data_IF_959207713442
#
_entry.id   IF_959207713442
#
_cell.length_a   1.000
_cell.length_b   1.000
_cell.length_c   1.000
_cell.angle_alpha   90.00
_cell.angle_beta   90.00
_cell.angle_gamma   90.00
#
_symmetry.space_group_name_H-M   'P 1'
#
loop_
_entity.id
_entity.type
_entity.pdbx_description
1 polymer ?
#
# COMPACT_ATOMS: atom_id res chain seq x y z
N UNK A 1 -11.51 -6.39 -19.61
CA UNK A 1 -12.60 -7.16 -18.19
C UNK A 1 -12.09 -7.49 -16.93
N UNK A 2 -10.83 -8.19 -16.51
CA UNK A 2 -10.33 -8.46 -15.28
C UNK A 2 -9.90 -6.84 -14.69
N UNK A 3 -8.99 -5.63 -15.26
CA UNK A 3 -8.87 -4.71 -14.71
C UNK A 3 -9.61 -3.95 -13.57
N UNK A 4 -11.13 -3.52 -14.30
CA UNK A 4 -12.44 -3.01 -13.90
C UNK A 4 -12.71 -4.09 -12.76
N UNK A 5 -12.96 -5.28 -12.71
CA UNK A 5 -13.33 -5.95 -11.67
C UNK A 5 -12.63 -5.83 -10.04
N UNK A 6 -11.26 -5.56 -10.26
CA UNK A 6 -10.32 -5.50 -9.51
C UNK A 6 -10.33 -4.10 -8.67
N UNK A 7 -10.60 -2.99 -9.72
CA UNK A 7 -10.76 -1.57 -9.58
C UNK A 7 -12.33 -1.59 -8.90
N UNK A 8 -13.14 -2.33 -8.89
CA UNK A 8 -14.51 -2.55 -8.75
C UNK A 8 -14.40 -3.53 -7.34
N UNK A 9 -13.57 -4.54 -7.01
CA UNK A 9 -13.55 -4.94 -5.75
C UNK A 9 -12.62 -4.28 -4.35
N UNK A 10 -11.65 -3.27 -5.13
CA UNK A 10 -10.69 -2.29 -4.18
C UNK A 10 -11.87 -1.05 -3.70
N UNK A 11 -12.80 -0.69 -4.92
CA UNK A 11 -13.68 0.02 -4.32
C UNK A 11 -14.87 -0.40 -3.71
N UNK A 12 -14.61 -1.58 -3.22
CA UNK A 12 -15.97 -2.09 -2.86
C UNK A 12 -15.70 -2.56 -1.19
N UNK A 13 -14.15 -2.79 -1.26
CA UNK A 13 -13.08 -2.80 0.29
C UNK A 13 -13.29 -1.22 0.39
N UNK A 14 -12.90 -0.14 -0.17
CA UNK A 14 -12.91 1.50 0.08
C UNK A 14 -14.47 1.64 0.88
N UNK A 15 -15.37 0.90 -0.09
CA UNK A 15 -16.75 1.82 0.23
C UNK A 15 -17.09 0.66 1.30
N UNK A 16 -16.59 -0.18 1.76
CA UNK A 16 -16.92 -1.21 3.30
C UNK A 16 -16.47 -0.36 4.22
N UNK A 17 -14.76 0.48 4.34
CA UNK A 17 -14.27 1.27 4.64
C UNK A 17 -15.11 2.75 4.81
N UNK A 18 -15.70 3.07 3.77
CA UNK A 18 -16.49 4.48 3.57
C UNK A 18 -18.07 4.11 3.99
N UNK A 19 -18.87 2.63 4.38
CA UNK A 19 -20.24 2.57 4.72
C UNK A 19 -19.77 2.22 6.23
N UNK A 20 -18.86 1.99 6.68
CA UNK A 20 -18.69 1.62 8.23
C UNK A 20 -18.55 3.46 8.30
N UNK A 21 -18.11 4.52 7.88
CA UNK A 21 -17.74 5.64 8.47
C UNK A 21 -18.06 7.04 7.48
N UNK A 22 -19.68 6.82 7.71
CA UNK A 22 -20.00 7.95 7.23
C UNK A 22 -19.96 9.76 7.27
N UNK A 23 -19.28 10.03 5.87
CA UNK A 23 -19.34 11.34 5.38
C UNK A 23 -18.46 12.07 4.74
N UNK A 24 -17.03 12.17 5.32
CA UNK A 24 -15.97 13.09 5.45
C UNK A 24 -14.84 13.08 4.56
N UNK A 25 -14.28 11.47 4.54
CA UNK A 25 -13.61 10.68 3.71
C UNK A 25 -13.42 10.40 2.46
N UNK A 26 -14.30 11.07 1.55
CA UNK A 26 -14.70 10.64 0.11
C UNK A 26 -13.22 9.47 -0.56
N UNK A 27 -12.73 8.59 -0.54
CA UNK A 27 -12.12 7.80 -1.38
C UNK A 27 -12.37 7.74 -3.18
N UNK A 28 -12.22 8.21 -3.41
CA UNK A 28 -12.28 7.81 -5.50
C UNK A 28 -11.33 7.37 -6.09
N UNK A 29 -11.26 6.27 -6.36
CA UNK A 29 -10.48 5.99 -7.52
C UNK A 29 -10.52 6.29 -8.77
N UNK A 30 -10.19 7.49 -9.18
CA UNK A 30 -10.38 7.40 -10.86
C UNK A 30 -9.73 6.47 -11.62
N UNK A 31 -10.15 5.67 -12.52
CA UNK A 31 -9.48 5.78 -13.69
C UNK A 31 -9.67 6.83 -14.62
N UNK A 32 -8.76 7.98 -14.89
CA UNK A 32 -8.47 8.82 -15.36
C UNK A 32 -9.08 8.62 -17.18
N UNK A 33 -9.71 8.88 -17.04
CA UNK A 33 -10.32 8.73 -18.70
C UNK A 33 -9.63 10.29 -19.32
N UNK A 34 -8.99 11.33 -19.01
CA UNK A 34 -8.52 11.95 -20.01
C UNK A 34 -6.95 11.95 -19.40
N UNK A 35 -5.82 11.71 -19.84
CA UNK A 35 -4.56 11.84 -19.12
C UNK A 35 -4.28 10.60 -18.38
N UNK A 36 -3.94 9.87 -19.22
CA UNK A 36 -3.65 8.35 -18.93
C UNK A 36 -2.07 8.51 -18.03
N UNK A 37 -2.53 8.38 -16.61
CA UNK A 37 -1.05 7.95 -15.81
C UNK A 37 -0.02 6.63 -16.64
N UNK A 38 1.13 6.91 -16.80
CA UNK A 38 2.18 6.28 -17.43
C UNK A 38 1.52 4.97 -17.62
N UNK A 39 2.03 3.85 -18.11
CA UNK A 39 1.27 2.42 -17.88
C UNK A 39 1.64 1.81 -16.56
N UNK A 40 0.52 1.43 -15.62
CA UNK A 40 0.91 1.30 -14.52
C UNK A 40 1.23 1.56 -13.19
N UNK A 41 0.27 2.72 -13.43
CA UNK A 41 -0.21 3.94 -12.46
C UNK A 41 -1.77 3.76 -12.23
N UNK A 42 -2.38 3.79 -10.86
CA UNK A 42 -3.84 4.41 -10.53
C UNK A 42 -3.60 5.38 -9.41
N UNK A 43 -4.49 6.36 -9.79
CA UNK A 43 -4.83 7.41 -8.70
C UNK A 43 -5.77 7.15 -8.14
N UNK A 44 -5.99 7.21 -6.44
CA UNK A 44 -6.57 7.66 -5.20
C UNK A 44 -6.54 8.94 -4.99
N UNK A 45 -8.13 9.16 -4.71
CA UNK A 45 -8.50 10.41 -4.89
C UNK A 45 -9.31 10.91 -2.89
N UNK A 46 -8.23 11.52 -2.34
CA UNK A 46 -8.83 11.82 -1.05
C UNK A 46 -9.09 13.03 -0.65
N UNK A 47 -10.44 13.26 0.47
CA UNK A 47 -11.14 14.40 0.44
C UNK A 47 -10.87 14.98 2.10
N UNK A 48 -10.23 15.63 2.47
CA UNK A 48 -9.97 16.25 3.76
C UNK A 48 -11.06 16.99 4.05
N UNK A 49 -10.98 17.91 5.31
CA UNK A 49 -11.72 18.94 5.94
C UNK A 49 -11.89 20.08 4.97
N UNK A 50 -13.62 20.18 4.53
CA UNK A 50 -13.41 21.33 3.75
C UNK A 50 -13.18 21.11 2.46
N UNK A 51 -12.35 22.04 1.19
CA UNK A 51 -11.65 21.75 0.32
C UNK A 51 -10.68 21.14 0.26
N UNK A 52 -9.72 20.91 0.94
CA UNK A 52 -8.68 19.95 1.08
C UNK A 52 -8.81 18.73 0.62
N UNK A 53 -8.65 18.82 -0.99
CA UNK A 53 -8.35 17.98 -1.92
C UNK A 53 -6.78 16.97 -2.34
N UNK A 54 -6.70 16.03 -2.14
CA UNK A 54 -5.02 15.37 -3.07
C UNK A 54 -5.23 13.77 -3.58
N UNK A 55 -4.66 14.33 -4.67
CA UNK A 55 -4.88 12.86 -5.34
C UNK A 55 -3.24 12.02 -5.06
N UNK A 56 -3.14 10.98 -4.97
CA UNK A 56 -1.92 9.96 -5.23
C UNK A 56 -2.04 8.92 -6.22
N UNK A 57 -0.75 8.88 -6.93
CA UNK A 57 -0.23 7.86 -7.68
C UNK A 57 0.06 6.90 -7.49
N UNK A 58 -0.12 5.90 -7.68
CA UNK A 58 0.17 4.48 -6.97
C UNK A 58 0.97 3.21 -7.99
N UNK A 59 1.30 2.96 -7.61
CA UNK A 59 1.81 1.83 -8.73
C UNK A 59 0.99 0.51 -8.71
N UNK A 60 0.95 -0.25 -9.84
CA UNK A 60 -0.27 -1.36 -9.71
C UNK A 60 0.04 -2.60 -9.13
N UNK A 61 1.13 -2.55 -9.49
CA UNK A 61 1.98 -3.95 -9.25
C UNK A 61 2.47 -3.86 -7.63
N UNK A 62 2.52 -2.90 -6.47
CA UNK A 62 2.76 -3.41 -4.82
C UNK A 62 1.82 -1.86 -4.15
N UNK A 63 1.15 -1.15 -5.02
CA UNK A 63 0.57 -0.29 -4.27
C UNK A 63 1.14 0.47 -3.57
N UNK A 64 2.83 0.82 -4.08
CA UNK A 64 3.43 2.23 -3.57
C UNK A 64 3.77 3.71 -4.61
N UNK A 65 3.44 4.31 -3.90
CA UNK A 65 3.08 5.74 -4.15
C UNK A 65 4.23 5.75 -5.45
N UNK A 66 3.79 6.67 -6.68
CA UNK A 66 4.99 7.04 -7.47
C UNK A 66 4.71 9.13 -6.86
N UNK A 67 3.84 9.45 -6.34
CA UNK A 67 3.60 10.92 -6.40
C UNK A 67 2.51 11.25 -5.28
N UNK A 68 2.20 12.48 -5.90
CA UNK A 68 0.81 13.32 -5.24
C UNK A 68 0.56 14.29 -6.00
N UNK A 69 -0.42 14.97 -5.84
CA UNK A 69 -1.40 16.21 -6.61
C UNK A 69 -1.70 16.92 -5.37
N UNK A 70 -1.73 18.12 -5.13
CA UNK A 70 -1.82 18.97 -4.06
C UNK A 70 -3.22 19.54 -4.40
N UNK A 71 -3.91 20.28 -3.52
CA UNK A 71 -5.27 20.56 -3.82
C UNK A 71 -5.03 21.76 -5.27
N UNK A 72 -4.24 22.33 -5.77
CA UNK A 72 -4.08 23.00 -7.02
C UNK A 72 -3.70 22.26 -8.05
N UNK A 73 -4.42 20.86 -7.93
CA UNK A 73 -3.55 19.78 -8.94
C UNK A 73 -2.00 19.68 -9.48
N UNK A 74 -1.31 20.62 -8.91
CA UNK A 74 0.16 20.34 -9.07
C UNK A 74 0.68 19.32 -8.62
N UNK A 75 1.40 18.23 -9.37
CA UNK A 75 1.69 16.62 -9.21
C UNK A 75 3.31 17.32 -8.79
N UNK A 76 3.27 16.18 -8.11
CA UNK A 76 4.52 16.10 -6.98
C UNK A 76 5.01 14.58 -7.47
N UNK A 77 6.20 14.39 -7.60
CA UNK A 77 7.14 13.07 -8.25
C UNK A 77 7.90 12.55 -7.23
N UNK A 78 8.05 11.30 -6.39
CA UNK A 78 8.83 10.75 -5.62
C UNK A 78 10.40 10.98 -5.92
N UNK A 79 11.32 10.91 -5.81
CA UNK A 79 12.45 10.70 -6.28
C UNK A 79 12.35 9.29 -6.58
N UNK A 80 13.20 8.96 -7.76
CA UNK A 80 13.33 7.59 -8.67
C UNK A 80 11.94 7.15 -9.08
N UNK A 81 11.05 7.96 -9.32
CA UNK A 81 9.83 7.72 -10.10
C UNK A 81 9.82 8.75 -11.27
N UNK A 82 10.89 9.46 -11.23
CA UNK A 82 10.90 10.58 -12.56
C UNK A 82 10.53 10.36 -14.08
N UNK A 83 9.57 10.98 -14.70
CA UNK A 83 9.33 10.39 -16.01
C UNK A 83 7.92 9.83 -15.59
N UNK A 84 7.59 9.10 -14.59
CA UNK A 84 6.24 8.62 -14.56
C UNK A 84 5.15 9.51 -14.80
N UNK A 85 5.04 10.49 -14.52
CA UNK A 85 4.05 11.35 -13.95
C UNK A 85 4.65 12.36 -15.09
N UNK A 86 3.67 13.31 -16.09
CA UNK A 86 4.16 14.12 -17.00
C UNK A 86 4.20 15.43 -16.25
N UNK A 87 4.43 16.43 -16.17
CA UNK A 87 4.82 17.75 -15.72
C UNK A 87 4.81 17.77 -14.47
N UNK A 88 5.55 17.05 -13.83
CA UNK A 88 5.61 17.37 -12.08
C UNK A 88 6.49 17.33 -11.41
N UNK A 89 6.82 18.39 -10.61
CA UNK A 89 7.94 18.93 -9.55
C UNK A 89 8.53 17.52 -8.71
N UNK A 90 10.07 17.77 -8.90
CA UNK A 90 10.27 16.21 -8.26
C UNK A 90 10.40 16.86 -6.79
N UNK A 91 10.35 15.82 -6.01
CA UNK A 91 10.45 15.97 -4.50
C UNK A 91 11.97 15.57 -4.29
N UNK A 92 12.58 16.41 -3.23
CA UNK A 92 13.95 15.93 -2.91
C UNK A 92 14.56 14.44 -2.10
N UNK A 93 13.10 13.66 -1.68
CA UNK A 93 13.51 12.29 -1.12
C UNK A 93 12.59 11.52 -1.66
N UNK A 94 12.97 10.50 -1.32
CA UNK A 94 12.30 8.87 -1.83
C UNK A 94 11.36 8.80 -1.25
N UNK A 95 10.18 7.40 -1.49
CA UNK A 95 9.47 7.03 -0.89
C UNK A 95 9.64 6.02 -0.54
N UNK A 96 10.33 5.81 0.48
CA UNK A 96 10.97 5.04 1.42
C UNK A 96 11.10 5.15 2.80
N UNK A 97 11.01 4.46 4.19
CA UNK A 97 10.68 5.18 4.96
C UNK A 97 11.88 5.79 5.75
N UNK A 98 12.84 4.81 5.16
CA UNK A 98 14.38 5.84 5.68
C UNK A 98 14.02 7.57 5.78
N UNK A 99 13.88 7.69 4.02
CA UNK A 99 13.79 9.19 3.36
C UNK A 99 12.89 9.82 3.98
N UNK A 100 11.64 8.97 4.80
CA UNK A 100 10.43 10.22 4.95
C UNK A 100 10.57 10.55 6.43
N UNK A 101 10.70 9.38 7.39
CA UNK A 101 11.19 9.77 8.53
C UNK A 101 12.17 8.92 9.16
N UNK A 102 13.10 8.52 8.65
CA UNK A 102 14.58 8.30 9.32
C UNK A 102 14.51 6.46 9.76
N UNK A 103 13.21 5.43 8.98
CA UNK A 103 13.41 4.31 9.46
C UNK A 103 12.33 3.62 9.78
N UNK A 104 11.99 2.65 9.37
CA UNK A 104 10.94 1.36 9.52
C UNK A 104 10.97 1.38 11.27
N UNK A 105 11.32 1.78 12.17
CA UNK A 105 11.48 1.41 12.99
C UNK A 105 11.17 2.66 14.08
N UNK A 106 10.91 4.36 13.19
CA UNK A 106 9.91 4.92 13.70
C UNK A 106 8.02 5.23 13.68
N UNK A 107 7.79 4.09 12.68
CA UNK A 107 6.05 4.09 12.09
C UNK A 107 5.49 3.99 13.24
N UNK A 108 5.61 3.27 14.34
CA UNK A 108 5.25 3.53 16.25
C UNK A 108 5.03 4.95 16.60
N UNK A 109 5.56 6.02 15.76
CA UNK A 109 5.56 7.15 16.45
C UNK A 109 4.50 7.70 15.15
N UNK A 110 3.68 7.28 14.02
CA UNK A 110 3.11 8.02 13.65
C UNK A 110 1.66 7.57 14.29
N UNK A 111 0.47 8.74 14.62
CA UNK A 111 -0.33 8.80 15.25
C UNK A 111 -1.68 8.13 14.05
N UNK A 112 -2.28 7.34 13.68
CA UNK A 112 -3.18 6.59 13.32
C UNK A 112 -4.64 7.21 13.64
N UNK A 113 -5.80 6.88 12.09
CA UNK A 113 -7.03 7.19 12.94
C UNK A 113 -7.24 8.53 11.70
N UNK A 114 -8.89 8.64 12.51
CA UNK A 114 -9.38 9.26 11.28
C UNK A 114 -8.91 11.10 11.13
N UNK A 115 -8.92 11.95 12.91
CA UNK A 115 -8.44 13.14 12.35
C UNK A 115 -6.65 13.08 12.00
N UNK A 116 -5.40 11.93 12.48
CA UNK A 116 -4.34 12.82 11.99
C UNK A 116 -4.34 12.56 10.42
N UNK A 117 -5.10 11.39 10.07
CA UNK A 117 -5.39 11.40 8.55
C UNK A 117 -5.96 12.41 7.56
N UNK A 118 -6.61 13.44 8.15
CA UNK A 118 -7.06 14.82 7.80
C UNK A 118 -5.92 15.80 8.34
N UNK A 119 -5.22 15.79 8.83
CA UNK A 119 -3.92 16.54 9.08
C UNK A 119 -3.12 15.94 7.67
N UNK A 120 -2.70 14.85 7.50
CA UNK A 120 -1.67 14.71 6.82
C UNK A 120 -2.53 15.02 5.33
N UNK A 121 -3.73 14.94 5.02
CA UNK A 121 -4.30 15.49 3.66
C UNK A 121 -3.98 16.62 3.13
N UNK A 122 -4.27 17.27 4.72
CA UNK A 122 -4.34 19.10 4.67
C UNK A 122 -2.80 19.72 4.37
N UNK A 123 -1.90 18.61 4.54
CA UNK A 123 0.05 19.21 5.23
C UNK A 123 -0.08 18.90 3.27
N UNK A 124 -0.27 17.74 2.78
CA UNK A 124 -0.58 17.51 1.27
C UNK A 124 -1.04 18.79 0.62
N UNK A 125 -2.41 18.47 0.61
CA UNK A 125 -3.21 19.65 -0.42
C UNK A 125 -2.70 21.32 0.20
N UNK A 126 -1.70 21.89 0.83
CA UNK A 126 -1.28 22.91 0.87
C UNK A 126 0.37 22.76 0.63
N UNK A 127 1.07 21.59 0.55
CA UNK A 127 2.44 21.69 -0.09
C UNK A 127 3.13 22.26 -1.27
N UNK A 128 3.14 23.47 -1.45
CA UNK A 128 4.21 23.93 -2.65
C UNK A 128 5.78 24.37 -2.43
N UNK A 129 6.20 23.35 -3.41
CA UNK A 129 7.98 22.83 -3.95
C UNK A 129 8.59 24.51 -3.73
N UNK A 130 7.83 25.40 -4.04
CA UNK A 130 8.21 26.72 -4.17
C UNK A 130 8.93 27.59 -3.37
N UNK A 131 8.25 27.37 -2.53
CA UNK A 131 8.08 27.98 -1.33
C UNK A 131 8.15 27.63 0.12
N UNK A 132 8.06 26.13 0.30
CA UNK A 132 8.13 24.89 1.31
C UNK A 132 9.59 25.26 1.93
N UNK A 133 9.66 25.66 3.23
CA UNK A 133 10.66 25.04 4.02
C UNK A 133 10.79 23.57 4.50
N UNK A 134 12.01 23.47 5.38
CA UNK A 134 12.56 22.37 5.71
C UNK A 134 11.46 21.63 6.46
N UNK A 135 10.80 22.58 7.55
CA UNK A 135 9.65 22.10 8.56
C UNK A 135 8.22 21.29 7.38
N UNK A 136 8.02 22.38 6.79
CA UNK A 136 6.75 21.94 5.71
C UNK A 136 7.27 20.32 4.93
N UNK A 137 8.09 20.17 4.21
CA UNK A 137 8.55 19.30 3.64
C UNK A 137 8.58 18.41 4.47
N UNK A 138 9.46 18.52 5.91
CA UNK A 138 9.44 17.34 6.93
C UNK A 138 7.87 17.21 7.35
N UNK A 139 7.16 18.20 7.38
CA UNK A 139 5.37 17.67 7.51
C UNK A 139 4.83 16.79 6.19
N UNK A 140 5.16 17.25 5.50
CA UNK A 140 5.02 16.22 3.96
C UNK A 140 5.59 14.83 4.15
N UNK A 141 6.88 14.69 4.34
CA UNK A 141 7.07 13.41 4.63
C UNK A 141 6.86 12.63 5.82
N UNK A 142 6.45 13.11 6.78
CA UNK A 142 5.35 12.21 7.75
C UNK A 142 3.74 11.83 7.13
N UNK A 143 3.59 13.09 6.64
CA UNK A 143 2.10 12.56 6.00
C UNK A 143 1.75 11.67 4.94
N UNK A 144 3.40 11.66 4.05
CA UNK A 144 3.38 10.32 3.39
C UNK A 144 3.62 8.97 3.83
N UNK A 145 4.35 9.01 4.74
CA UNK A 145 4.63 8.09 5.49
C UNK A 145 3.59 7.68 6.09
N UNK A 146 2.40 8.18 6.96
CA UNK A 146 1.25 8.11 7.58
C UNK A 146 0.51 7.70 6.38
N UNK A 147 0.25 8.13 5.85
CA UNK A 147 -1.08 7.35 4.06
C UNK A 147 -0.15 6.47 3.71
N UNK A 148 1.06 6.06 3.54
CA UNK A 148 1.43 4.45 2.94
C UNK A 148 0.79 3.41 4.22
N UNK A 149 0.89 3.93 5.13
CA UNK A 149 0.32 2.85 6.63
C UNK A 149 -1.23 2.43 5.92
N UNK A 150 -1.84 4.04 6.29
CA UNK A 150 -3.55 3.84 6.07
C UNK A 150 -3.61 2.99 4.69
N UNK A 151 -3.07 3.05 3.53
CA UNK A 151 -3.79 3.29 2.35
C UNK A 151 -2.94 1.52 2.03
N UNK A 152 -1.35 1.97 1.75
CA UNK A 152 -0.32 0.78 1.35
C UNK A 152 -0.50 -0.59 2.45
N UNK A 153 -0.37 0.03 3.64
CA UNK A 153 0.05 -1.35 4.39
C UNK A 153 -1.26 -1.88 4.74
N UNK A 154 -2.42 -1.18 5.24
CA UNK A 154 -3.54 -1.61 5.61
C UNK A 154 -4.13 -2.84 3.93
N UNK A 155 -3.83 -1.93 2.92
CA UNK A 155 -4.38 -3.34 2.05
C UNK A 155 -3.35 -4.51 1.60
N UNK A 156 -1.71 -4.25 2.23
CA UNK A 156 -1.15 -5.34 1.95
C UNK A 156 -1.20 -6.56 3.23
N UNK A 157 -1.40 -6.02 4.22
CA UNK A 157 -1.21 -7.06 5.52
C UNK A 157 -2.63 -6.56 6.55
N UNK A 158 -3.16 -8.08 6.79
CA UNK A 158 -4.27 -7.80 7.60
C UNK A 158 -4.05 -7.23 9.32
N UNK A 159 -2.98 -7.22 9.66
CA UNK A 159 -2.96 -6.70 11.26
C UNK A 159 -2.80 -4.90 11.07
N UNK A 160 -2.01 -4.60 10.08
CA UNK A 160 -2.01 -2.84 9.84
C UNK A 160 -3.41 -2.46 9.60
N UNK A 161 -3.78 -3.36 8.85
CA UNK A 161 -5.85 -2.82 8.78
C UNK A 161 -6.27 -3.17 9.78
N UNK A 162 -6.24 -4.26 10.59
CA UNK A 162 -6.79 -3.50 11.57
C UNK A 162 -6.76 -2.89 12.85
N UNK A 163 -5.38 -2.46 13.05
CA UNK A 163 -4.79 -1.31 13.98
C UNK A 163 -5.50 0.04 13.26
N UNK A 164 -5.33 -0.06 11.79
CA UNK A 164 -6.19 1.34 11.31
C UNK A 164 -7.58 1.99 11.69
N UNK A 165 -8.26 0.39 11.35
CA UNK A 165 -9.47 0.18 11.58
C UNK A 165 -9.78 0.55 12.90
N UNK A 166 -9.59 -0.17 13.89
CA UNK A 166 -9.48 0.08 15.53
C UNK A 166 -9.85 1.35 15.85
N UNK A 167 -8.32 2.45 14.97
CA UNK A 167 -8.31 3.61 15.26
C UNK A 167 -8.98 4.31 14.81
N UNK A 168 -9.50 4.48 13.74
CA UNK A 168 -10.29 5.25 12.80
C UNK A 168 -11.26 6.42 13.70
N UNK A 169 -11.89 5.55 14.32
CA UNK A 169 -12.88 6.68 15.49
C UNK A 169 -12.15 6.47 16.60
N UNK A 170 -11.36 5.99 17.14
CA UNK A 170 -11.06 5.69 18.57
C UNK A 170 -10.53 6.72 19.32
N UNK A 171 -10.63 6.88 20.45
CA UNK A 171 -10.33 8.17 21.08
C UNK A 171 -8.89 8.09 21.38
N UNK A 172 -8.32 7.12 21.75
CA UNK A 172 -7.09 6.70 21.64
C UNK A 172 -6.00 6.76 20.56
N UNK A 173 -5.08 7.66 20.24
CA UNK A 173 -4.44 7.34 19.35
C UNK A 173 -3.74 6.21 19.18
N UNK A 174 -3.80 5.55 18.09
CA UNK A 174 -3.19 3.78 17.88
C UNK A 174 -2.03 4.49 16.80
N UNK A 175 -1.07 3.49 16.69
CA UNK A 175 0.16 3.73 16.42
C UNK A 175 0.56 1.78 15.26
N UNK A 176 1.25 1.96 14.32
CA UNK A 176 1.75 0.81 14.19
C UNK A 176 2.49 -0.39 15.37
N UNK A 177 2.08 -0.97 15.56
CA UNK A 177 2.71 -1.97 16.71
C UNK A 177 4.11 -2.35 16.38
N UNK A 178 5.40 -2.34 17.04
CA UNK A 178 6.54 -2.95 16.86
C UNK A 178 6.82 -4.17 16.25
N UNK A 179 5.38 -5.19 16.33
CA UNK A 179 5.63 -6.95 16.15
C UNK A 179 4.93 -6.70 14.66
N UNK A 180 4.27 -5.50 14.05
CA UNK A 180 3.97 -5.56 12.77
C UNK A 180 5.07 -5.23 11.92
N UNK A 181 6.18 -4.04 12.15
CA UNK A 181 7.72 -4.16 11.43
C UNK A 181 7.72 -5.00 10.61
N UNK A 182 8.26 -6.33 10.94
CA UNK A 182 8.75 -7.54 10.26
C UNK A 182 7.72 -7.62 9.01
N UNK A 183 6.35 -8.03 9.64
CA UNK A 183 5.84 -7.88 8.31
C UNK A 183 5.61 -6.84 7.04
N UNK A 184 5.84 -5.78 7.36
CA UNK A 184 5.82 -4.49 6.66
C UNK A 184 7.29 -4.57 5.82
N UNK A 185 8.31 -4.93 6.67
CA UNK A 185 9.82 -5.13 5.98
C UNK A 185 9.87 -6.35 5.28
N UNK A 186 9.57 -7.53 5.23
CA UNK A 186 9.17 -8.82 4.41
C UNK A 186 7.96 -9.10 3.73
N UNK A 187 7.13 -7.93 3.46
CA UNK A 187 5.70 -8.08 2.52
C UNK A 187 6.22 -8.54 1.14
N UNK A 188 7.02 -8.08 0.77
CA UNK A 188 7.25 -8.59 -0.45
C UNK A 188 8.11 -9.74 -0.55
N UNK A 189 8.98 -9.90 0.47
CA UNK A 189 9.60 -11.64 0.59
C UNK A 189 8.58 -12.83 0.40
N UNK A 190 7.21 -12.54 1.55
CA UNK A 190 6.73 -13.28 1.83
C UNK A 190 5.29 -13.12 0.84
N UNK A 191 5.13 -12.35 -0.10
CA UNK A 191 3.87 -12.45 -1.35
C UNK A 191 4.82 -13.06 -2.74
N UNK A 192 6.12 -13.25 -2.51
CA UNK A 192 7.13 -14.25 -3.53
C UNK A 192 6.56 -15.72 -2.67
N UNK A 193 7.03 -15.72 -1.65
CA UNK A 193 6.90 -17.45 -1.36
C UNK A 193 5.76 -17.87 -1.38
N UNK A 194 4.48 -16.71 -0.94
CA UNK A 194 2.73 -17.31 -1.09
C UNK A 194 2.37 -17.60 -2.77
N UNK A 195 3.06 -16.88 -3.49
CA UNK A 195 2.57 -16.65 -4.89
C UNK A 195 3.46 -18.16 -4.86
N UNK A 196 5.09 -18.74 -5.22
CA UNK A 196 6.01 -19.19 -5.25
C UNK A 196 4.66 -20.75 -4.81
N UNK A 197 5.07 -21.19 -3.58
CA UNK A 197 3.76 -21.94 -3.15
C UNK A 197 3.05 -22.48 -3.73
N UNK A 198 1.95 -21.48 -4.11
CA UNK A 198 0.60 -21.69 -4.73
C UNK A 198 0.94 -22.44 -6.34
N UNK A 199 2.10 -22.40 -6.61
CA UNK A 199 2.49 -22.85 -7.92
C UNK A 199 3.48 -24.44 -7.99
N UNK A 200 4.12 -24.14 -6.36
CA UNK A 200 4.66 -25.66 -6.33
C UNK A 200 4.04 -26.59 -5.72
N UNK A 201 2.70 -25.98 -4.89
CA UNK A 201 2.40 -26.93 -3.62
C UNK A 201 3.35 -26.62 -2.47
N UNK A 202 4.31 -26.35 -2.55
CA UNK A 202 5.85 -26.56 -1.23
C UNK A 202 6.14 -24.59 -0.65
N UNK A 203 6.14 -25.07 0.76
CA UNK A 203 6.80 -23.66 0.92
C UNK A 203 8.49 -23.94 1.82
N UNK A 204 9.13 -23.91 0.54
CA UNK A 204 10.28 -24.47 0.39
C UNK A 204 11.52 -23.27 -0.52
N UNK A 205 10.55 -21.98 -0.82
CA UNK A 205 11.57 -21.28 -1.56
C UNK A 205 12.62 -20.25 -1.21
N UNK A 206 13.35 -19.63 -2.02
CA UNK A 206 15.08 -18.88 -1.46
C UNK A 206 14.34 -18.05 -0.32
N UNK A 207 13.09 -17.68 0.07
CA UNK A 207 14.02 -16.79 1.24
C UNK A 207 12.80 -17.65 2.66
N UNK A 208 12.60 -18.32 2.35
CA UNK A 208 11.83 -19.51 3.50
C UNK A 208 12.62 -19.44 4.69
N UNK A 209 14.16 -19.48 5.10
CA UNK A 209 14.91 -19.64 5.63
C UNK A 209 15.49 -18.15 6.45
N UNK A 210 14.96 -17.19 5.16
CA UNK A 210 15.01 -15.83 6.13
C UNK A 210 13.82 -15.22 6.57
N UNK A 211 12.64 -15.48 6.40
CA UNK A 211 11.19 -15.20 7.20
C UNK A 211 11.22 -16.16 8.20
N UNK A 212 12.06 -17.83 8.31
CA UNK A 212 11.89 -18.14 9.66
C UNK A 212 13.16 -18.05 10.69
N UNK A 213 14.13 -17.29 9.98
CA UNK A 213 15.00 -16.59 10.88
C UNK A 213 15.32 -15.07 11.57
N UNK A 214 14.59 -14.11 10.81
CA UNK A 214 13.96 -12.86 11.15
C UNK A 214 13.78 -13.13 12.78
N UNK A 215 14.53 -12.21 13.35
CA UNK A 215 14.87 -11.99 14.93
C UNK A 215 13.66 -11.54 15.36
N UNK A 216 12.72 -11.12 15.05
CA UNK A 216 11.44 -10.52 15.91
C UNK A 216 10.36 -11.34 15.42
N UNK A 217 10.14 -11.93 14.18
CA UNK A 217 8.94 -12.63 14.14
C UNK A 217 9.20 -13.83 13.28
N UNK A 218 9.07 -14.74 13.59
CA UNK A 218 9.19 -16.30 12.89
C UNK A 218 7.95 -16.58 11.57
N UNK A 219 7.96 -16.21 10.76
CA UNK A 219 7.13 -15.82 9.54
C UNK A 219 7.05 -17.76 8.70
N UNK A 220 6.30 -17.94 9.33
CA UNK A 220 5.85 -19.37 8.60
C UNK A 220 4.98 -19.16 7.68
N UNK A 221 4.48 -20.38 7.09
CA UNK A 221 3.42 -20.94 5.31
C UNK A 221 2.04 -20.04 6.49
N UNK A 222 1.71 -20.71 7.62
CA UNK A 222 0.24 -20.91 8.27
C UNK A 222 0.14 -19.58 8.41
N UNK A 223 1.22 -19.01 9.18
CA UNK A 223 1.41 -17.29 9.68
C UNK A 223 1.30 -16.07 8.45
N UNK A 224 2.15 -16.05 6.88
CA UNK A 224 2.01 -15.33 5.98
C UNK A 224 0.84 -15.21 5.24
N UNK A 225 0.28 -16.79 5.55
CA UNK A 225 -1.34 -16.32 5.21
C UNK A 225 -2.22 -15.94 5.71
N UNK A 226 -2.09 -15.88 6.93
CA UNK A 226 -2.72 -15.57 7.80
C UNK A 226 -2.87 -13.83 8.12
N UNK A 227 -1.82 -13.15 7.86
CA UNK A 227 -1.27 -11.86 7.98
C UNK A 227 -1.70 -11.19 6.32
N UNK A 228 -0.96 -11.97 5.28
CA UNK A 228 -1.65 -11.60 3.90
C UNK A 228 -2.73 -10.74 3.57
N UNK A 229 -2.37 -9.45 3.29
CA UNK A 229 -3.77 -8.98 2.33
C UNK A 229 -3.64 -9.20 1.13
N UNK A 230 -3.30 -7.90 -0.06
CA UNK A 230 -3.16 -7.92 -0.79
C UNK A 230 -1.36 -8.22 -1.65
N UNK A 231 -1.44 -9.76 -2.25
CA UNK A 231 0.26 -10.11 -2.21
C UNK A 231 0.62 -8.86 -3.77
N UNK A 232 2.22 -9.00 -3.52
CA UNK A 232 2.89 -7.97 -4.49
C UNK A 232 2.99 -9.19 -5.87
N UNK A 233 2.57 -8.13 -7.08
CA UNK A 233 2.89 -8.67 -8.44
C UNK A 233 4.16 -8.17 -9.01
N UNK A 234 5.21 -8.78 -8.21
CA UNK A 234 6.90 -8.74 -8.65
C UNK A 234 7.59 -10.11 -8.89
N UNK A 235 8.47 -9.79 -9.56
CA UNK A 235 9.07 -11.27 -10.02
C UNK A 235 10.35 -11.23 -9.30
N UNK A 236 10.50 -12.47 -9.30
CA UNK A 236 12.25 -12.98 -8.28
C UNK A 236 13.28 -11.68 -8.67
N UNK A 237 13.15 -11.19 -9.78
CA UNK A 237 14.50 -10.08 -10.33
C UNK A 237 14.57 -9.44 -10.06
N UNK A 238 12.79 -8.54 -9.60
CA UNK A 238 12.43 -7.19 -9.24
C UNK A 238 13.18 -7.34 -7.45
N UNK A 239 12.97 -8.04 -6.60
CA UNK A 239 12.87 -8.08 -5.47
C UNK A 239 14.77 -8.47 -5.06
N UNK A 240 15.49 -9.29 -5.78
CA UNK A 240 16.66 -9.23 -5.77
C UNK A 240 17.09 -8.09 -5.44
N UNK A 241 17.09 -7.18 -6.26
CA UNK A 241 17.50 -5.70 -6.50
C UNK A 241 17.25 -4.89 -5.35
N UNK A 242 15.95 -5.23 -4.79
CA UNK A 242 15.68 -4.51 -3.51
C UNK A 242 16.09 -4.85 -2.30
N UNK A 243 16.55 -6.16 -2.05
CA UNK A 243 16.69 -6.78 -0.88
C UNK A 243 18.73 -6.95 -1.36
N UNK A 244 18.88 -6.42 -1.83
CA UNK A 244 20.55 -6.41 -2.40
C UNK A 244 21.57 -7.62 -2.50
N UNK A 245 20.94 -8.83 -2.55
CA UNK A 245 21.46 -10.07 -2.96
C UNK A 245 22.21 -10.07 -4.12
N UNK A 246 23.46 -10.33 -4.76
CA UNK A 246 23.82 -10.56 -5.75
C UNK A 246 24.70 -11.95 -5.85
N UNK A 247 24.00 -12.66 -7.01
CA UNK A 247 24.40 -13.56 -7.50
C UNK A 247 24.17 -14.33 -8.88
N UNK A 248 24.23 -14.28 -10.34
CA UNK A 248 23.59 -14.59 -11.30
C UNK A 248 22.99 -15.76 -11.55
N UNK A 249 21.91 -16.02 -12.10
CA UNK A 249 21.17 -16.88 -13.06
C UNK A 249 20.08 -17.48 -12.82
N UNK A 250 19.55 -17.95 -13.81
CA UNK A 250 17.85 -17.85 -14.56
C UNK A 250 17.06 -16.70 -14.77
N UNK A 251 16.99 -16.52 -16.27
CA UNK A 251 16.31 -15.76 -16.99
C UNK A 251 14.92 -16.56 -16.90
N UNK A 252 13.71 -16.05 -17.09
CA UNK A 252 12.69 -16.61 -17.56
C UNK A 252 11.06 -15.39 -17.73
N UNK A 253 10.60 -15.20 -18.31
CA UNK A 253 9.92 -14.14 -18.66
C UNK A 253 8.53 -14.59 -18.03
N UNK A 254 6.74 -14.04 -17.41
CA UNK A 254 6.10 -14.34 -18.83
C UNK A 254 4.89 -14.09 -18.57
N UNK A 255 3.47 -13.69 -18.58
CA UNK A 255 2.39 -12.71 -18.91
C UNK A 255 0.63 -13.67 -18.00
N UNK A 256 1.56 -14.46 -17.22
CA UNK A 256 -0.04 -14.92 -16.54
C UNK A 256 -0.12 -14.95 -15.31
N UNK A 257 0.25 -13.51 -14.65
CA UNK A 257 -0.08 -13.26 -13.08
C UNK A 257 -1.56 -12.35 -13.10
N UNK A 258 -2.18 -12.49 -14.17
CA UNK A 258 -3.40 -11.53 -13.79
C UNK A 258 -4.71 -12.31 -13.77
N UNK A 259 -4.57 -13.88 -13.75
CA UNK A 259 -5.29 -14.88 -13.41
C UNK A 259 -4.89 -15.89 -12.25
N UNK A 260 -3.68 -15.12 -11.21
CA UNK A 260 -3.19 -15.52 -10.19
C UNK A 260 -3.86 -14.92 -8.89
N UNK A 261 -4.04 -13.52 -8.71
CA UNK A 261 -4.92 -12.63 -7.75
C UNK A 261 -6.35 -13.36 -8.08
N UNK A 262 -7.05 -13.77 -8.85
CA UNK A 262 -8.57 -14.09 -8.92
C UNK A 262 -9.06 -15.28 -8.31
N UNK A 263 -8.24 -15.89 -7.91
CA UNK A 263 -8.55 -17.05 -7.41
C UNK A 263 -8.41 -17.14 -5.40
N UNK A 264 -7.28 -16.17 -5.10
CA UNK A 264 -6.24 -16.03 -3.75
C UNK A 264 -7.49 -15.19 -2.86
N UNK A 265 -8.13 -14.51 -3.64
CA UNK A 265 -9.33 -13.93 -3.03
C UNK A 265 -10.60 -14.69 -2.72
N UNK A 266 -11.41 -15.69 -3.48
CA UNK A 266 -12.27 -16.58 -3.40
C UNK A 266 -12.00 -17.66 -2.73
N UNK A 267 -11.16 -17.82 -2.41
CA UNK A 267 -10.65 -19.52 -1.79
C UNK A 267 -10.77 -19.23 -0.63
N UNK A 268 -10.49 -17.93 0.25
CA UNK A 268 -10.76 -17.47 1.63
C UNK A 268 -11.64 -17.08 1.83
N UNK A 269 -12.73 -17.03 1.36
CA UNK A 269 -14.45 -16.23 1.38
C UNK A 269 -15.12 -17.79 1.35
N UNK A 270 -14.93 -18.79 2.08
CA UNK A 270 -15.92 -19.33 2.43
C UNK A 270 -17.07 -19.00 3.03
N UNK A 271 -18.30 -18.28 2.62
CA UNK A 271 -19.18 -18.29 2.90
C UNK A 271 -19.94 -19.73 3.15
N UNK A 272 -19.91 -20.17 3.80
CA UNK A 272 -21.33 -21.19 5.03
C UNK A 272 -22.19 -20.83 4.08
N UNK A 273 -23.27 -21.60 3.10
CA UNK A 273 -24.23 -21.20 2.87
C UNK A 273 -25.57 -21.82 4.42
N UNK A 274 -25.94 -20.78 4.51
CA UNK A 274 -27.56 -20.83 5.63
C UNK A 274 -27.91 -21.46 5.39
N UNK A 275 -28.79 -23.09 5.82
CA UNK A 275 -29.24 -23.63 5.21
C UNK A 275 -30.74 -23.54 5.32
N UNK A 276 -31.48 -22.63 5.78
CA UNK A 276 -32.88 -22.33 5.95
C UNK A 276 -33.30 -21.24 4.97
N UNK A 277 -32.93 -20.37 4.14
CA UNK A 277 -33.74 -19.76 3.21
C UNK A 277 -33.59 -20.34 1.59
N UNK A 278 -35.35 -21.62 1.04
CA UNK A 278 -35.46 -22.17 0.29
C UNK A 278 -36.70 -20.70 -0.25
N UNK A 279 -36.05 -20.09 -1.20
CA UNK A 279 -37.14 -19.08 -2.30
C UNK A 279 -37.66 -18.38 -1.55
#
# INVERSE_FOLDING_TARGET
MASLFHVVFFCFFLFLLGVAAQREVLLSVLTTKDGSPADGLFVASLQGAGDDGIHMAMHYHDLSFAGFANRSHHWHVFRGDEGILPDASPLPFRNTYCDLIGGLGNLPELPLGRAPTLRTIQALAYYDADTAGEEETAAVRRAVAALSVVLTQSARLKPVMETVARAWEGEAEACVAPEQLPYIEHWDTMSFELVRRRRTGAWDGPFTELLRRSADVRIVEEEALAIAGVPANRSFTQLRVKTGWISPHVYVPYLYLILSVFVFVFDNIRIRPDPEKKI
#
